data_IF_671281777847
#
_entry.id   IF_671281777847
#
_cell.length_a   1.000
_cell.length_b   1.000
_cell.length_c   1.000
_cell.angle_alpha   90.00
_cell.angle_beta   90.00
_cell.angle_gamma   90.00
#
_symmetry.space_group_name_H-M   'P 1'
#
loop_
_entity.id
_entity.type
_entity.pdbx_description
1 polymer ?
#
# COMPACT_ATOMS: atom_id res chain seq x y z
N UNK A 1 7.03 41.59 -17.06
CA UNK A 1 6.28 40.19 -16.95
C UNK A 1 6.30 39.37 -16.41
N UNK A 2 5.41 38.82 -15.13
CA UNK A 2 5.35 37.88 -13.83
C UNK A 2 6.17 36.85 -14.44
N UNK A 3 7.24 36.06 -13.44
CA UNK A 3 7.75 34.68 -14.01
C UNK A 3 7.58 33.44 -12.50
N UNK A 4 7.28 32.82 -12.91
CA UNK A 4 6.99 31.49 -11.92
C UNK A 4 8.11 30.24 -12.14
N UNK A 5 8.44 30.08 -11.09
CA UNK A 5 9.53 28.74 -11.41
C UNK A 5 10.71 29.48 -12.44
N UNK A 6 11.21 31.21 -12.36
CA UNK A 6 11.85 31.39 -12.82
C UNK A 6 11.43 30.95 -14.67
N UNK A 7 10.25 30.78 -15.25
CA UNK A 7 9.67 30.41 -16.36
C UNK A 7 8.54 31.66 -17.18
N UNK A 8 8.82 32.11 -17.82
CA UNK A 8 7.46 33.13 -18.91
C UNK A 8 6.20 32.48 -18.74
N UNK A 9 5.31 32.68 -18.38
CA UNK A 9 3.69 31.72 -18.44
C UNK A 9 3.32 31.90 -20.07
N UNK A 10 3.28 33.18 -20.77
CA UNK A 10 3.33 33.30 -21.90
C UNK A 10 4.30 32.27 -22.73
N UNK A 11 5.91 32.42 -22.42
CA UNK A 11 6.88 31.27 -23.33
C UNK A 11 6.06 30.35 -22.98
N UNK A 12 5.23 29.67 -22.18
CA UNK A 12 4.94 27.95 -22.15
C UNK A 12 3.73 27.83 -23.06
N UNK A 13 2.76 28.93 -22.50
CA UNK A 13 1.91 28.52 -23.50
C UNK A 13 1.99 28.81 -24.96
N UNK A 14 2.74 29.50 -25.77
CA UNK A 14 3.04 29.63 -27.13
C UNK A 14 3.46 28.56 -27.16
N UNK A 15 4.64 28.48 -26.46
CA UNK A 15 5.59 26.84 -26.80
C UNK A 15 4.59 25.07 -27.73
N UNK A 16 3.43 25.58 -26.99
CA UNK A 16 2.06 24.14 -27.48
C UNK A 16 2.19 23.76 -28.80
N UNK A 17 2.27 25.20 -29.64
CA UNK A 17 2.35 24.31 -31.15
C UNK A 17 3.79 23.59 -31.49
N UNK A 18 5.32 24.06 -30.88
CA UNK A 18 6.04 23.72 -30.91
C UNK A 18 6.65 22.18 -30.20
N UNK A 19 5.29 22.11 -29.81
CA UNK A 19 5.78 21.00 -28.89
C UNK A 19 4.68 19.47 -29.19
N UNK A 20 4.00 19.95 -30.27
CA UNK A 20 2.67 19.23 -30.51
C UNK A 20 3.50 17.77 -31.79
N UNK A 21 2.68 16.78 -31.24
CA UNK A 21 3.05 15.61 -31.37
C UNK A 21 1.62 15.42 -32.58
N UNK A 22 2.12 15.23 -34.03
CA UNK A 22 1.28 15.55 -35.03
C UNK A 22 0.58 13.57 -35.02
N UNK A 23 1.90 12.63 -35.09
CA UNK A 23 1.69 11.50 -35.04
C UNK A 23 0.44 11.01 -34.07
N UNK A 24 0.62 11.77 -32.93
CA UNK A 24 -0.37 11.62 -31.64
C UNK A 24 -2.00 11.92 -31.34
N UNK A 25 -2.23 12.56 -32.72
CA UNK A 25 -3.28 13.35 -32.40
C UNK A 25 -4.21 12.80 -33.82
N UNK A 26 -4.35 11.79 -34.57
CA UNK A 26 -4.97 11.37 -35.63
C UNK A 26 -6.01 10.97 -35.26
N UNK A 27 -6.54 11.14 -34.39
CA UNK A 27 -8.31 10.65 -34.25
C UNK A 27 -8.82 12.44 -33.49
N UNK A 28 -8.08 13.62 -33.14
CA UNK A 28 -8.14 14.23 -32.25
C UNK A 28 -8.43 15.38 -33.22
N UNK A 29 -9.88 16.06 -33.11
CA UNK A 29 -9.96 17.67 -34.05
C UNK A 29 -10.99 18.33 -33.09
N UNK A 30 -10.80 19.77 -33.01
CA UNK A 30 -11.30 20.49 -32.00
C UNK A 30 -10.91 21.89 -31.32
N UNK A 31 -11.46 22.51 -30.84
CA UNK A 31 -11.34 23.84 -30.32
C UNK A 31 -10.93 23.45 -28.59
N UNK A 32 -10.41 24.45 -27.81
CA UNK A 32 -9.84 24.01 -26.35
C UNK A 32 -9.32 25.18 -26.25
N UNK A 33 -9.73 25.98 -25.60
CA UNK A 33 -9.63 27.36 -24.76
C UNK A 33 -8.50 26.86 -23.52
N UNK A 34 -7.71 28.10 -22.78
CA UNK A 34 -6.75 27.85 -21.99
C UNK A 34 -7.01 29.27 -21.41
N UNK A 35 -7.78 29.30 -20.35
CA UNK A 35 -8.09 31.00 -19.56
C UNK A 35 -7.13 30.90 -18.15
N UNK A 36 -6.33 31.77 -18.49
CA UNK A 36 -5.07 31.94 -17.51
C UNK A 36 -4.93 32.93 -16.76
N UNK A 37 -6.28 33.32 -16.16
CA UNK A 37 -6.59 34.40 -15.56
C UNK A 37 -6.20 35.91 -16.21
N UNK A 38 -5.32 36.45 -15.53
CA UNK A 38 -4.52 37.70 -15.77
C UNK A 38 -3.64 37.77 -16.81
N UNK A 39 -2.90 36.17 -17.08
CA UNK A 39 -1.95 36.09 -18.32
C UNK A 39 -2.42 35.92 -19.40
N UNK A 40 -3.57 36.25 -19.60
CA UNK A 40 -4.28 35.82 -21.02
C UNK A 40 -5.07 34.42 -21.01
N UNK A 41 -5.71 34.81 -22.07
CA UNK A 41 -6.51 33.58 -23.24
C UNK A 41 -6.19 32.88 -24.25
N UNK A 42 -6.12 31.69 -24.38
CA UNK A 42 -5.67 31.62 -25.86
C UNK A 42 -6.91 30.08 -26.35
N UNK A 43 -7.31 30.64 -27.65
CA UNK A 43 -7.62 29.16 -28.26
C UNK A 43 -6.94 28.82 -28.78
N UNK A 44 -6.86 26.54 -28.69
CA UNK A 44 -6.14 25.87 -29.30
C UNK A 44 -6.88 25.09 -30.33
N UNK A 45 -7.16 25.54 -31.55
CA UNK A 45 -7.55 24.18 -32.72
C UNK A 45 -6.81 23.44 -33.30
N UNK A 46 -6.91 22.15 -33.38
CA UNK A 46 -6.37 20.79 -33.62
C UNK A 46 -7.63 20.25 -35.04
N UNK A 47 -6.43 20.34 -36.53
CA UNK A 47 -7.57 19.99 -37.44
C UNK A 47 -6.30 19.50 -38.58
N UNK A 48 -6.56 18.53 -39.74
CA UNK A 48 -5.87 18.67 -41.08
C UNK A 48 -4.46 18.54 -40.42
N UNK A 49 -4.38 17.60 -39.98
CA UNK A 49 -2.83 17.49 -39.19
C UNK A 49 -1.65 18.22 -38.27
N UNK A 50 -2.61 19.35 -38.16
CA UNK A 50 -1.80 20.58 -37.82
C UNK A 50 -2.72 21.08 -36.11
N UNK A 51 -1.97 22.36 -35.65
CA UNK A 51 -2.26 22.58 -34.43
C UNK A 51 -2.17 24.07 -34.72
N UNK A 52 -3.15 24.97 -34.54
CA UNK A 52 -3.12 26.74 -34.46
C UNK A 52 -3.43 26.88 -32.82
N UNK A 53 -2.61 27.77 -32.40
CA UNK A 53 -2.48 28.34 -31.03
C UNK A 53 -2.91 29.89 -31.11
N UNK A 54 -3.95 30.47 -30.56
CA UNK A 54 -4.28 32.06 -31.03
C UNK A 54 -4.66 33.06 -29.58
N UNK A 55 -4.50 33.97 -29.82
CA UNK A 55 -5.60 34.80 -28.30
C UNK A 55 -6.67 34.62 -28.45
N UNK A 56 -7.38 34.91 -27.53
CA UNK A 56 -8.90 34.81 -27.81
C UNK A 56 -9.62 35.77 -26.37
N UNK A 57 -10.32 36.56 -26.64
CA UNK A 57 -10.98 37.27 -25.30
C UNK A 57 -12.06 36.57 -24.94
N UNK A 58 -12.86 35.31 -26.03
CA UNK A 58 -13.72 34.91 -25.75
C UNK A 58 -13.91 32.96 -26.10
N UNK A 59 -13.45 32.16 -25.07
CA UNK A 59 -13.89 30.79 -25.26
C UNK A 59 -15.27 30.23 -25.24
N UNK A 60 -15.77 30.12 -25.51
CA UNK A 60 -17.69 29.75 -25.38
C UNK A 60 -17.54 29.22 -26.50
N UNK A 61 -16.79 29.08 -27.76
CA UNK A 61 -16.67 28.10 -29.25
C UNK A 61 -15.81 26.95 -29.01
N UNK A 62 -15.54 27.06 -27.68
CA UNK A 62 -13.98 25.88 -27.37
C UNK A 62 -14.67 24.85 -26.58
N UNK A 63 -14.71 23.54 -27.11
CA UNK A 63 -15.12 22.39 -26.44
C UNK A 63 -15.28 22.17 -24.94
N UNK A 64 -14.03 22.42 -25.00
CA UNK A 64 -13.89 22.73 -23.52
C UNK A 64 -12.59 23.65 -22.94
N UNK A 65 -12.53 24.07 -22.03
CA UNK A 65 -11.70 25.14 -21.41
C UNK A 65 -11.34 25.20 -20.06
N UNK A 66 -9.75 24.72 -20.01
CA UNK A 66 -8.92 24.94 -18.90
C UNK A 66 -9.17 26.12 -18.10
N UNK A 67 -9.63 26.07 -16.82
CA UNK A 67 -9.03 27.92 -16.28
C UNK A 67 -8.16 27.10 -15.06
N UNK A 68 -7.46 28.01 -14.77
CA UNK A 68 -6.07 28.01 -14.20
C UNK A 68 -5.25 29.23 -13.98
N UNK A 69 -4.84 29.20 -12.78
CA UNK A 69 -3.79 30.78 -12.51
C UNK A 69 -2.29 30.49 -13.13
N UNK A 70 -1.71 31.68 -13.30
CA UNK A 70 -0.61 31.21 -13.85
C UNK A 70 0.84 30.49 -13.38
N UNK A 71 0.95 30.57 -12.24
CA UNK A 71 1.76 29.65 -11.26
C UNK A 71 1.42 28.06 -11.21
N UNK A 72 0.43 27.84 -10.92
CA UNK A 72 -0.16 26.36 -11.68
C UNK A 72 0.00 25.57 -12.77
N UNK A 73 -0.42 26.62 -13.72
CA UNK A 73 -0.16 26.22 -15.05
C UNK A 73 1.72 25.73 -15.43
N UNK A 74 2.18 26.96 -14.92
CA UNK A 74 3.65 27.03 -15.18
C UNK A 74 4.18 25.75 -14.40
N UNK A 75 3.93 25.44 -13.47
CA UNK A 75 4.13 24.54 -12.48
C UNK A 75 3.94 23.23 -12.98
N UNK A 76 2.76 22.65 -13.58
CA UNK A 76 2.30 21.63 -14.05
C UNK A 76 3.56 21.38 -15.15
N UNK A 77 3.36 22.61 -16.29
CA UNK A 77 4.23 21.87 -17.45
C UNK A 77 5.48 21.54 -17.20
N UNK A 78 5.61 22.50 -16.24
CA UNK A 78 7.67 21.72 -15.15
C UNK A 78 7.53 20.36 -14.26
N UNK A 79 6.11 19.67 -14.16
CA UNK A 79 6.60 18.60 -13.49
C UNK A 79 6.50 18.91 -12.13
N UNK A 80 6.38 20.11 -11.82
CA UNK A 80 6.43 20.69 -9.69
C UNK A 80 5.04 20.77 -9.60
N UNK A 81 4.22 20.88 -10.13
CA UNK A 81 2.86 20.51 -9.24
C UNK A 81 1.91 19.54 -9.77
N UNK A 82 1.83 18.54 -9.37
CA UNK A 82 0.73 17.51 -9.91
C UNK A 82 -1.13 17.94 -10.33
N UNK A 83 -0.97 17.77 -11.60
CA UNK A 83 -1.83 18.08 -12.20
C UNK A 83 -3.33 17.56 -11.13
N UNK A 84 -3.61 16.41 -10.76
CA UNK A 84 -4.70 16.16 -9.76
C UNK A 84 -5.07 16.80 -8.50
N UNK A 85 -3.80 16.77 -7.82
CA UNK A 85 -3.47 17.66 -6.58
C UNK A 85 -4.03 19.28 -6.81
N UNK A 86 -4.03 19.64 -7.88
CA UNK A 86 -4.30 20.99 -8.36
C UNK A 86 -5.73 21.30 -8.43
N UNK A 87 -6.58 20.26 -9.21
CA UNK A 87 -7.79 19.86 -9.42
C UNK A 87 -8.31 20.01 -8.09
N UNK A 88 -7.72 19.19 -6.97
CA UNK A 88 -8.35 18.53 -5.43
C UNK A 88 -8.28 20.10 -4.82
N UNK A 89 -7.37 20.57 -4.81
CA UNK A 89 -7.81 22.54 -4.32
C UNK A 89 -8.30 23.38 -5.29
N UNK A 90 -9.18 22.84 -6.26
CA UNK A 90 -9.78 23.23 -6.91
C UNK A 90 -8.69 24.94 -7.81
N UNK A 91 -7.23 24.82 -7.84
CA UNK A 91 -6.37 25.81 -8.58
C UNK A 91 -6.40 25.53 -10.02
N UNK A 92 -7.29 24.38 -10.75
CA UNK A 92 -7.51 24.07 -11.83
C UNK A 92 -8.66 23.52 -11.77
N UNK A 93 -9.30 23.87 -13.15
CA UNK A 93 -10.54 23.25 -13.50
C UNK A 93 -10.57 23.14 -14.83
N UNK A 94 -11.84 22.33 -15.54
CA UNK A 94 -12.15 21.97 -16.67
C UNK A 94 -13.38 22.29 -17.15
N UNK A 95 -14.04 23.19 -17.14
CA UNK A 95 -15.33 23.32 -18.21
C UNK A 95 -15.85 23.11 -19.62
N UNK A 96 -16.71 22.46 -19.82
CA UNK A 96 -17.12 21.53 -20.77
C UNK A 96 -16.92 20.27 -21.13
N UNK A 97 -16.49 20.09 -22.17
CA UNK A 97 -16.48 18.42 -22.13
C UNK A 97 -14.62 17.83 -21.65
N UNK A 98 -15.03 17.89 -20.43
CA UNK A 98 -13.46 16.77 -19.44
C UNK A 98 -12.92 16.04 -20.17
N UNK A 99 -13.21 15.24 -21.16
CA UNK A 99 -12.72 13.96 -22.05
C UNK A 99 -12.30 14.15 -22.62
N UNK A 100 -12.84 15.20 -23.51
CA UNK A 100 -11.87 15.85 -24.78
C UNK A 100 -10.93 16.86 -24.18
N UNK A 101 -11.04 17.39 -23.53
CA UNK A 101 -9.62 18.37 -22.49
C UNK A 101 -8.49 17.05 -22.17
N UNK A 102 -8.78 16.25 -21.91
CA UNK A 102 -8.28 15.00 -21.09
C UNK A 102 -7.34 14.12 -22.43
N UNK A 103 -7.78 13.78 -23.57
CA UNK A 103 -7.33 13.45 -24.67
C UNK A 103 -6.31 14.14 -25.30
N UNK A 104 -6.48 15.72 -25.39
CA UNK A 104 -4.99 16.97 -25.75
C UNK A 104 -3.87 16.65 -24.77
N UNK A 105 -4.27 16.35 -23.48
CA UNK A 105 -3.10 16.61 -22.63
C UNK A 105 -1.92 15.83 -23.08
N UNK A 106 -2.21 15.08 -23.54
CA UNK A 106 -0.84 14.02 -24.19
C UNK A 106 -0.10 14.37 -25.40
N UNK A 107 -1.03 14.91 -26.10
CA UNK A 107 -0.56 15.58 -27.64
C UNK A 107 1.15 16.55 -27.42
N UNK A 108 1.77 16.55 -26.53
CA UNK A 108 2.90 17.81 -26.61
C UNK A 108 3.75 16.86 -25.52
N UNK A 109 5.04 17.50 -25.87
CA UNK A 109 6.22 16.95 -25.52
C UNK A 109 6.30 17.94 -24.11
N UNK A 110 7.41 17.02 -23.47
CA UNK A 110 7.16 18.22 -22.08
C UNK A 110 8.07 19.29 -22.41
N UNK A 111 7.40 20.65 -21.86
CA UNK A 111 8.10 22.19 -21.61
C UNK A 111 9.56 21.85 -21.01
N UNK A 112 10.29 22.49 -21.91
CA UNK A 112 11.83 22.65 -21.66
C UNK A 112 12.13 23.83 -20.91
N UNK A 113 12.77 24.77 -20.54
CA UNK A 113 13.25 26.14 -20.18
C UNK A 113 14.31 26.12 -21.21
N UNK A 114 13.88 27.50 -21.75
CA UNK A 114 15.41 27.69 -22.18
C UNK A 114 17.30 27.83 -21.51
N UNK A 115 17.57 27.09 -22.16
CA UNK A 115 18.82 26.73 -21.30
C UNK A 115 18.67 25.80 -19.96
N UNK A 116 17.88 25.17 -20.20
CA UNK A 116 18.05 23.37 -19.19
C UNK A 116 18.59 22.44 -20.39
N UNK A 117 18.81 21.77 -20.13
CA UNK A 117 19.06 20.69 -20.84
C UNK A 117 17.72 19.51 -20.12
N UNK A 118 16.62 18.88 -20.47
CA UNK A 118 16.32 17.64 -19.79
C UNK A 118 17.63 16.11 -19.97
N UNK A 119 17.43 16.17 -18.50
CA UNK A 119 17.92 14.81 -18.73
C UNK A 119 17.10 13.89 -19.59
N UNK A 120 17.35 13.00 -20.45
CA UNK A 120 17.00 11.91 -20.52
C UNK A 120 16.41 10.71 -19.68
N UNK A 121 14.88 10.47 -19.90
CA UNK A 121 14.45 9.67 -18.45
C UNK A 121 15.06 8.56 -18.37
N UNK A 122 15.22 8.46 -17.49
CA UNK A 122 16.45 7.68 -17.37
C UNK A 122 15.80 5.90 -16.77
N UNK A 123 15.65 5.46 -17.57
CA UNK A 123 14.98 3.82 -18.00
C UNK A 123 15.35 3.04 -16.58
N UNK A 124 14.53 3.29 -15.28
CA UNK A 124 14.94 2.45 -14.22
C UNK A 124 14.89 1.04 -14.48
N UNK A 125 16.05 0.15 -14.95
CA UNK A 125 15.82 -0.97 -14.81
C UNK A 125 16.14 -1.91 -13.60
N UNK A 126 14.80 -2.55 -13.05
CA UNK A 126 13.95 -3.03 -11.97
C UNK A 126 14.32 -4.87 -11.70
N UNK A 127 15.19 -5.18 -11.04
CA UNK A 127 15.75 -6.72 -10.83
C UNK A 127 14.93 -7.09 -10.05
N UNK A 128 14.10 -7.64 -9.99
CA UNK A 128 12.65 -8.45 -9.10
C UNK A 128 13.57 -9.89 -8.50
N UNK A 129 14.49 -9.15 -7.47
CA UNK A 129 14.95 -10.90 -7.01
C UNK A 129 14.96 -10.82 -5.48
N UNK A 130 14.80 -12.11 -4.79
CA UNK A 130 14.58 -12.62 -3.57
C UNK A 130 16.09 -12.54 -3.10
N UNK A 131 16.71 -11.17 -1.89
CA UNK A 131 18.05 -11.58 -2.01
C UNK A 131 18.23 -12.37 -0.76
N UNK A 132 18.87 -13.71 -0.90
CA UNK A 132 18.59 -15.04 -0.43
C UNK A 132 20.48 -14.97 0.33
N UNK A 133 20.32 -14.81 1.55
CA UNK A 133 21.66 -14.83 1.87
C UNK A 133 21.87 -16.31 2.86
N UNK A 134 22.64 -17.03 2.43
CA UNK A 134 22.78 -18.44 3.05
C UNK A 134 23.16 -18.41 4.26
N UNK A 135 22.52 -17.90 5.02
CA UNK A 135 22.75 -18.07 6.58
C UNK A 135 21.97 -19.18 7.67
N UNK A 136 22.85 -20.16 8.32
CA UNK A 136 21.80 -21.07 8.82
C UNK A 136 21.87 -20.76 10.53
N UNK A 137 20.71 -20.38 10.78
CA UNK A 137 20.98 -20.25 12.17
C UNK A 137 20.56 -21.30 12.99
N UNK A 138 20.98 -21.83 14.07
CA UNK A 138 20.83 -22.98 14.64
C UNK A 138 19.33 -22.44 16.11
N UNK A 139 18.44 -23.37 15.33
CA UNK A 139 17.04 -23.23 16.33
C UNK A 139 17.13 -23.17 18.14
N UNK A 140 18.24 -24.04 17.69
CA UNK A 140 18.64 -24.47 19.54
C UNK A 140 17.68 -25.40 20.03
N UNK A 141 17.82 -25.56 21.47
CA UNK A 141 17.33 -27.07 21.83
C UNK A 141 15.87 -27.03 21.92
N UNK A 142 15.43 -25.68 22.56
CA UNK A 142 14.12 -25.11 23.11
C UNK A 142 13.35 -24.66 21.90
N UNK A 143 13.37 -24.12 20.78
CA UNK A 143 12.35 -23.66 19.83
C UNK A 143 12.91 -24.97 18.83
N UNK A 144 13.83 -26.01 18.53
CA UNK A 144 14.27 -27.16 17.78
C UNK A 144 13.00 -27.79 18.36
N UNK A 145 12.87 -28.11 19.74
CA UNK A 145 11.61 -29.19 19.66
C UNK A 145 10.28 -28.39 19.65
N UNK A 146 9.98 -27.22 20.03
CA UNK A 146 8.67 -26.74 19.75
C UNK A 146 8.32 -26.80 17.82
N UNK A 147 9.47 -26.56 17.21
CA UNK A 147 8.86 -26.61 15.71
C UNK A 147 9.31 -28.42 15.54
N UNK A 148 9.83 -28.86 15.98
CA UNK A 148 9.19 -30.76 15.90
C UNK A 148 7.92 -30.99 16.43
N UNK A 149 7.38 -30.58 17.69
CA UNK A 149 6.21 -30.79 18.13
C UNK A 149 5.00 -30.08 16.44
N UNK A 150 5.06 -28.48 15.94
CA UNK A 150 4.34 -28.54 15.30
C UNK A 150 4.30 -29.39 13.75
N UNK A 151 5.57 -29.90 13.26
CA UNK A 151 5.79 -31.66 12.46
C UNK A 151 4.56 -32.81 13.00
N UNK A 152 3.96 -32.69 14.05
CA UNK A 152 3.66 -33.95 14.44
C UNK A 152 2.43 -32.82 15.26
N UNK A 153 1.44 -31.88 15.23
CA UNK A 153 0.41 -31.45 15.01
C UNK A 153 0.29 -31.64 16.31
N UNK A 154 1.39 -31.43 17.40
CA UNK A 154 1.29 -31.16 18.68
C UNK A 154 2.36 -29.33 18.48
N UNK A 155 1.11 -28.68 19.94
CA UNK A 155 1.65 -27.15 20.01
C UNK A 155 2.34 -27.58 21.37
N UNK A 156 3.41 -26.92 21.76
CA UNK A 156 4.34 -27.40 22.92
C UNK A 156 4.25 -25.89 23.41
N UNK A 157 4.19 -25.87 25.05
CA UNK A 157 4.34 -24.75 25.62
C UNK A 157 6.03 -25.67 26.89
N UNK A 158 6.39 -24.46 27.55
CA UNK A 158 6.74 -24.78 28.44
C UNK A 158 6.91 -24.03 30.25
N UNK A 159 6.77 -24.92 30.92
CA UNK A 159 5.97 -24.24 32.02
C UNK A 159 7.35 -24.02 32.78
N UNK A 160 6.86 -22.74 33.84
CA UNK A 160 7.95 -22.31 34.64
C UNK A 160 7.73 -23.11 36.17
N UNK A 161 9.12 -23.30 36.85
CA UNK A 161 9.08 -24.16 37.92
C UNK A 161 7.96 -23.59 39.17
N UNK A 162 8.32 -21.92 38.98
CA UNK A 162 7.71 -21.41 40.14
C UNK A 162 6.46 -20.90 40.05
N UNK A 163 6.07 -19.73 38.84
CA UNK A 163 5.02 -19.45 39.08
C UNK A 163 4.21 -20.64 38.08
N UNK A 164 4.28 -21.55 37.41
CA UNK A 164 3.48 -22.18 36.92
C UNK A 164 2.99 -22.01 35.37
N UNK A 165 3.51 -20.50 34.99
CA UNK A 165 2.80 -19.99 33.21
C UNK A 165 4.09 -21.17 32.68
N UNK A 166 2.90 -21.48 31.73
CA UNK A 166 3.03 -22.28 30.11
C UNK A 166 3.18 -20.92 28.83
N UNK A 167 4.12 -20.96 28.46
CA UNK A 167 4.47 -20.23 27.53
C UNK A 167 4.78 -20.79 26.59
N UNK A 168 3.66 -20.25 25.33
CA UNK A 168 4.24 -21.15 24.27
C UNK A 168 3.24 -19.48 22.98
N UNK A 169 5.26 -19.08 22.23
CA UNK A 169 5.68 -20.21 22.02
C UNK A 169 6.94 -20.41 23.26
N UNK A 170 7.89 -21.27 23.51
CA UNK A 170 8.12 -21.56 24.49
C UNK A 170 9.63 -20.81 25.02
N UNK A 171 9.84 -20.02 26.02
CA UNK A 171 11.59 -19.35 26.14
C UNK A 171 11.84 -20.06 27.22
N UNK A 172 13.37 -20.45 27.20
CA UNK A 172 14.60 -20.86 28.15
C UNK A 172 14.30 -20.17 29.45
N UNK A 173 13.84 -18.96 29.73
CA UNK A 173 14.26 -18.11 31.02
C UNK A 173 12.87 -17.45 30.99
N UNK A 174 11.63 -18.02 32.30
CA UNK A 174 10.76 -17.01 32.43
C UNK A 174 10.95 -15.31 32.62
N UNK A 175 10.40 -14.72 31.99
CA UNK A 175 10.47 -13.67 31.92
C UNK A 175 10.13 -12.56 33.34
N UNK A 176 9.08 -13.38 33.80
CA UNK A 176 8.76 -12.89 35.28
C UNK A 176 9.75 -13.16 36.39
N UNK A 177 9.72 -14.80 36.38
CA UNK A 177 10.52 -15.02 37.56
C UNK A 177 12.13 -15.38 37.57
N UNK A 178 12.49 -14.77 35.89
CA UNK A 178 14.21 -14.67 35.52
C UNK A 178 14.63 -16.48 36.21
N UNK A 179 14.21 -17.29 36.08
CA UNK A 179 14.50 -18.92 36.23
C UNK A 179 14.30 -19.56 35.40
N UNK A 180 15.36 -20.77 34.82
CA UNK A 180 15.07 -21.93 33.87
C UNK A 180 13.88 -22.39 33.81
N UNK A 181 13.23 -22.42 32.71
CA UNK A 181 12.16 -23.52 31.88
C UNK A 181 12.76 -24.52 31.98
N UNK A 182 12.38 -26.06 32.34
CA UNK A 182 12.68 -27.30 31.48
C UNK A 182 11.92 -28.55 31.85
N UNK A 183 10.64 -28.25 32.18
CA UNK A 183 9.26 -28.81 31.95
C UNK A 183 8.37 -28.95 30.83
N UNK A 184 8.12 -29.50 30.22
CA UNK A 184 7.63 -29.25 28.77
C UNK A 184 6.20 -29.66 28.82
N UNK A 185 5.22 -29.37 28.71
CA UNK A 185 3.95 -29.54 28.74
C UNK A 185 3.04 -29.23 26.95
N UNK A 186 2.57 -30.27 26.45
CA UNK A 186 1.46 -29.96 25.29
C UNK A 186 0.37 -29.24 25.85
N UNK A 187 -0.22 -28.36 24.65
CA UNK A 187 -1.37 -27.04 25.01
C UNK A 187 -2.17 -27.27 23.64
N UNK A 188 -3.69 -26.39 24.00
CA UNK A 188 -4.31 -26.87 22.87
C UNK A 188 -5.19 -27.92 21.92
N UNK A 189 -4.88 -28.13 21.06
CA UNK A 189 -4.18 -27.24 20.02
C UNK A 189 -5.73 -26.17 19.95
N UNK A 190 -6.74 -26.74 20.25
CA UNK A 190 -7.80 -25.32 20.07
C UNK A 190 -7.21 -24.17 21.70
N UNK A 191 -8.19 -22.98 21.31
CA UNK A 191 -8.26 -21.72 22.13
C UNK A 191 -9.26 -20.67 21.94
N UNK A 192 -9.00 -19.87 22.99
CA UNK A 192 -9.85 -18.92 22.36
C UNK A 192 -9.01 -17.22 22.07
N UNK A 193 -9.79 -16.71 20.97
CA UNK A 193 -9.39 -15.69 20.65
C UNK A 193 -9.19 -14.37 21.65
N UNK A 194 -8.29 -13.81 21.77
CA UNK A 194 -8.11 -12.85 23.04
C UNK A 194 -7.45 -11.95 21.73
N UNK A 195 -7.02 -11.39 20.97
CA UNK A 195 -6.52 -10.40 20.04
C UNK A 195 -7.08 -10.37 18.38
N UNK A 196 -7.04 -9.53 17.63
CA UNK A 196 -8.04 -9.43 16.39
C UNK A 196 -7.17 -7.94 15.89
N UNK A 197 -6.45 -8.38 15.04
CA UNK A 197 -6.30 -7.12 14.71
C UNK A 197 -6.38 -7.23 12.55
N UNK A 198 -7.08 -6.18 12.40
CA UNK A 198 -7.69 -5.99 10.87
C UNK A 198 -6.84 -5.49 10.23
N UNK A 199 -6.13 -6.10 8.96
CA UNK A 199 -5.06 -5.68 8.04
C UNK A 199 -5.31 -5.11 7.03
N UNK A 200 -5.44 -4.35 6.61
CA UNK A 200 -5.30 -3.53 5.29
C UNK A 200 -4.96 -2.69 4.08
N UNK A 201 -3.26 -3.04 4.81
CA UNK A 201 -2.44 -2.60 4.24
C UNK A 201 -1.53 -4.24 3.75
N UNK A 202 -1.42 -3.93 2.87
CA UNK A 202 -0.77 -5.45 2.12
C UNK A 202 0.90 -4.62 2.74
N UNK A 203 1.80 -5.70 3.68
CA UNK A 203 3.09 -5.83 3.53
C UNK A 203 3.96 -6.51 2.97
N UNK A 204 4.86 -6.53 1.96
CA UNK A 204 5.56 -8.04 1.70
C UNK A 204 6.17 -8.36 2.82
N UNK A 205 6.27 -9.50 2.84
CA UNK A 205 6.58 -10.83 3.76
C UNK A 205 8.07 -9.99 3.69
N UNK A 206 8.68 -10.57 4.59
CA UNK A 206 10.16 -9.81 4.41
C UNK A 206 10.98 -10.70 4.34
N UNK A 207 10.41 -12.35 4.14
CA UNK A 207 11.20 -13.54 4.17
C UNK A 207 10.63 -13.87 2.77
N UNK A 208 10.00 -13.38 2.23
CA UNK A 208 9.48 -14.72 0.38
C UNK A 208 9.15 -12.96 -0.19
N UNK A 209 9.13 -12.06 -0.14
CA UNK A 209 8.95 -10.93 -0.60
C UNK A 209 7.52 -10.77 -1.24
N UNK A 210 7.20 -11.96 -0.99
CA UNK A 210 5.38 -11.80 -1.23
C UNK A 210 4.63 -11.10 -0.97
N UNK A 211 3.03 -10.55 -1.59
CA UNK A 211 1.94 -9.69 -0.46
C UNK A 211 1.25 -10.46 -0.30
N UNK A 212 0.57 -10.64 0.97
CA UNK A 212 -0.46 -11.06 1.27
C UNK A 212 -1.57 -10.47 0.71
N UNK A 213 -2.84 -11.16 0.48
CA UNK A 213 -4.10 -10.53 -0.23
C UNK A 213 -4.94 -9.81 1.05
N UNK A 214 -5.41 -8.73 0.96
CA UNK A 214 -5.96 -8.15 2.29
C UNK A 214 -7.64 -7.56 1.78
N UNK A 215 -8.50 -7.60 3.32
CA UNK A 215 -8.22 -7.85 4.38
C UNK A 215 -7.73 -9.09 5.05
N UNK A 216 -6.70 -9.41 5.87
CA UNK A 216 -6.20 -10.21 6.99
C UNK A 216 -6.57 -10.29 8.22
N UNK A 217 -6.62 -10.93 8.86
CA UNK A 217 -6.50 -11.14 10.69
C UNK A 217 -5.76 -11.57 10.92
N UNK A 218 -4.49 -10.69 11.92
CA UNK A 218 -3.58 -11.30 13.01
C UNK A 218 -4.48 -11.48 14.08
N UNK A 219 -3.91 -12.70 14.87
CA UNK A 219 -5.04 -13.01 15.96
C UNK A 219 -3.51 -13.35 17.19
N UNK A 220 -4.23 -13.43 18.13
CA UNK A 220 -3.35 -14.03 19.37
C UNK A 220 -4.39 -14.86 19.87
N UNK A 221 -4.54 -16.28 20.03
CA UNK A 221 -5.19 -17.44 20.66
C UNK A 221 -4.39 -17.88 22.04
N UNK A 222 -5.23 -17.67 23.22
CA UNK A 222 -5.46 -17.90 24.61
C UNK A 222 -5.85 -19.91 24.17
N UNK A 223 -4.41 -20.76 23.93
CA UNK A 223 -4.56 -22.14 23.94
C UNK A 223 -4.92 -22.57 25.50
N UNK A 224 -5.66 -23.87 25.31
CA UNK A 224 -6.25 -24.56 26.05
C UNK A 224 -5.18 -25.03 27.06
N UNK A 225 -4.80 -24.99 28.51
CA UNK A 225 -3.99 -24.79 28.95
C UNK A 225 -2.85 -24.11 29.39
N UNK A 226 -3.00 -23.07 28.41
CA UNK A 226 -2.23 -21.81 28.98
C UNK A 226 -3.08 -20.75 29.65
N UNK A 227 -2.30 -19.91 30.40
CA UNK A 227 -2.97 -19.22 31.11
C UNK A 227 -2.38 -17.57 31.57
N UNK A 228 -2.94 -16.51 31.67
CA UNK A 228 -2.97 -15.31 31.56
C UNK A 228 -2.70 -14.39 29.95
N UNK A 229 -1.86 -13.98 29.73
CA UNK A 229 -1.20 -12.77 28.55
C UNK A 229 -0.88 -13.56 27.94
N UNK A 230 -0.26 -15.19 27.97
CA UNK A 230 0.22 -15.73 27.13
C UNK A 230 -0.59 -16.30 25.75
N UNK A 231 -0.89 -15.39 24.71
CA UNK A 231 -1.20 -15.85 23.16
C UNK A 231 -0.58 -16.17 22.39
N UNK A 232 -0.76 -17.13 21.95
CA UNK A 232 -0.34 -17.77 20.59
C UNK A 232 -0.62 -16.83 19.25
N UNK A 233 0.29 -16.25 18.39
CA UNK A 233 0.02 -15.32 17.15
C UNK A 233 -0.33 -15.93 16.10
N UNK A 234 -0.86 -15.94 15.63
CA UNK A 234 -1.61 -16.77 14.09
C UNK A 234 -2.03 -15.78 12.87
N UNK A 235 -2.82 -16.44 12.28
CA UNK A 235 -3.58 -15.81 11.02
C UNK A 235 -5.44 -16.63 11.09
N UNK A 236 -6.24 -15.61 11.25
CA UNK A 236 -7.43 -16.43 10.97
C UNK A 236 -7.56 -16.94 9.58
N UNK A 237 -8.16 -17.62 9.57
CA UNK A 237 -9.11 -18.26 8.29
C UNK A 237 -9.54 -16.30 7.82
N UNK A 238 -9.48 -16.25 6.79
CA UNK A 238 -9.56 -14.66 6.05
C UNK A 238 -11.67 -14.79 5.73
N UNK A 239 -12.10 -16.27 5.17
CA UNK A 239 -13.17 -15.92 5.34
C UNK A 239 -14.10 -16.00 6.85
N UNK A 240 -13.67 -15.88 7.58
CA UNK A 240 -14.09 -15.59 9.16
C UNK A 240 -14.31 -14.30 9.64
N UNK A 241 -13.13 -13.32 9.27
CA UNK A 241 -12.86 -12.57 9.84
C UNK A 241 -14.04 -11.65 10.03
N UNK A 242 -15.18 -11.22 10.04
CA UNK A 242 -16.31 -11.28 10.53
C UNK A 242 -17.30 -11.57 10.79
N UNK A 243 -17.05 -13.17 11.44
CA UNK A 243 -17.70 -13.80 11.78
C UNK A 243 -17.25 -14.24 14.05
N UNK A 244 -15.23 -14.27 14.12
CA UNK A 244 -15.19 -14.30 15.04
C UNK A 244 -15.51 -13.01 16.15
N UNK A 245 -15.55 -13.24 16.91
CA UNK A 245 -15.46 -12.55 18.55
C UNK A 245 -14.26 -12.24 19.79
N UNK A 246 -14.00 -11.38 19.35
CA UNK A 246 -12.24 -10.87 20.35
C UNK A 246 -12.68 -10.95 22.03
N UNK A 247 -12.20 -11.86 22.64
CA UNK A 247 -12.46 -12.19 24.12
C UNK A 247 -11.82 -11.02 24.89
N UNK A 248 -12.29 -10.34 25.72
CA UNK A 248 -11.79 -9.10 26.53
C UNK A 248 -11.81 -9.17 28.20
N UNK A 249 -10.91 -8.74 29.17
CA UNK A 249 -11.02 -8.36 30.51
C UNK A 249 -10.56 -7.49 30.89
N UNK A 250 -12.02 -6.57 31.04
CA UNK A 250 -12.15 -4.81 31.12
C UNK A 250 -12.33 -4.71 32.78
N UNK A 251 -12.03 -4.07 33.76
CA UNK A 251 -12.14 -4.12 35.20
C UNK A 251 -12.64 -5.24 35.82
N UNK A 252 -11.77 -6.40 35.64
CA UNK A 252 -11.81 -7.88 35.88
C UNK A 252 -13.14 -8.32 35.52
N UNK A 253 -13.78 -7.99 34.63
CA UNK A 253 -15.34 -8.83 34.36
C UNK A 253 -14.47 -9.64 32.63
N UNK A 254 -14.80 -10.62 32.53
CA UNK A 254 -14.28 -11.62 31.49
C UNK A 254 -15.36 -11.54 30.25
N UNK A 255 -15.44 -11.24 29.05
CA UNK A 255 -15.84 -11.54 28.26
C UNK A 255 -15.55 -12.42 27.06
N UNK A 256 -15.36 -13.40 26.96
CA UNK A 256 -15.28 -14.78 26.36
C UNK A 256 -15.48 -14.78 25.00
N UNK A 257 -14.14 -14.85 24.03
CA UNK A 257 -13.91 -14.86 22.66
C UNK A 257 -14.34 -16.08 21.70
N UNK A 258 -14.25 -15.99 20.83
CA UNK A 258 -14.34 -17.47 19.96
C UNK A 258 -13.39 -17.90 20.29
N UNK A 259 -14.18 -19.55 20.19
CA UNK A 259 -13.24 -20.79 20.19
C UNK A 259 -12.49 -21.33 18.70
N UNK A 260 -11.19 -21.05 18.63
CA UNK A 260 -10.36 -21.48 17.74
C UNK A 260 -9.88 -22.85 17.99
N UNK A 261 -9.39 -23.26 16.54
CA UNK A 261 -8.68 -24.32 16.23
C UNK A 261 -7.98 -24.25 14.97
N UNK A 262 -6.70 -25.12 14.97
CA UNK A 262 -5.63 -24.76 13.84
C UNK A 262 -6.25 -25.70 12.73
N UNK A 263 -6.05 -25.08 11.20
CA UNK A 263 -5.70 -26.09 10.38
C UNK A 263 -4.36 -26.26 10.01
N UNK A 264 -3.71 -27.53 10.16
CA UNK A 264 -2.58 -27.63 9.33
C UNK A 264 -2.04 -27.93 8.27
N UNK A 265 -1.05 -27.92 7.87
CA UNK A 265 -0.68 -27.73 6.65
C UNK A 265 -0.38 -29.02 6.22
N UNK A 266 -0.46 -29.58 5.11
CA UNK A 266 -0.39 -31.09 4.38
C UNK A 266 1.13 -31.13 4.43
N UNK A 267 1.83 -30.42 4.17
CA UNK A 267 3.34 -30.35 4.06
C UNK A 267 3.90 -30.08 5.81
N UNK A 268 4.28 -30.51 6.11
CA UNK A 268 4.86 -29.86 7.35
C UNK A 268 6.31 -30.08 7.62
N UNK A 269 6.71 -28.83 7.81
CA UNK A 269 8.62 -28.64 7.99
C UNK A 269 9.30 -28.44 9.29
N UNK A 270 8.25 -27.94 10.17
CA UNK A 270 8.99 -27.11 11.44
C UNK A 270 8.98 -25.91 11.24
N UNK A 271 7.94 -25.49 10.53
CA UNK A 271 8.01 -24.07 10.54
C UNK A 271 6.60 -23.75 11.06
N UNK A 272 6.29 -22.17 11.73
CA UNK A 272 5.10 -21.75 12.22
C UNK A 272 3.97 -22.05 11.19
N UNK A 273 4.04 -21.83 10.06
CA UNK A 273 3.14 -22.26 8.66
C UNK A 273 3.06 -23.57 8.78
N UNK A 274 3.77 -24.32 9.74
CA UNK A 274 3.12 -26.26 9.65
C UNK A 274 1.55 -25.88 10.20
N UNK A 275 1.10 -24.55 10.79
CA UNK A 275 -0.14 -24.59 10.84
C UNK A 275 -0.41 -23.09 9.52
N UNK A 276 -1.90 -23.32 9.22
CA UNK A 276 -1.90 -22.29 7.65
C UNK A 276 -2.45 -21.50 8.81
N UNK A 277 -3.84 -22.17 9.56
CA UNK A 277 -4.54 -20.68 10.18
C UNK A 277 -5.27 -21.30 11.10
N UNK A 278 -6.09 -20.12 11.83
CA UNK A 278 -7.26 -20.74 12.79
C UNK A 278 -8.34 -20.98 12.07
N UNK A 279 -9.52 -21.11 12.50
CA UNK A 279 -10.76 -20.84 12.10
C UNK A 279 -11.40 -21.52 13.14
N UNK A 280 -13.07 -20.70 13.23
CA UNK A 280 -14.09 -21.07 14.78
C UNK A 280 -14.22 -22.65 14.47
N UNK A 281 -13.91 -22.96 15.71
CA UNK A 281 -14.19 -24.34 16.35
C UNK A 281 -15.91 -24.74 16.85
N UNK A 282 -16.14 -24.83 15.68
CA UNK A 282 -17.82 -25.48 15.68
C UNK A 282 -17.95 -26.77 15.87
#
# INVERSE_FOLDING_TARGET
MTTYFGVNVVDVIESLPARFREEAAADISGSFGYDLEDAGRWRLTIGGGGLTLTPADVLDDCQAVLITDPQTFVGIQLGKIDAAEAMGLQKLSVTGDRRAFGSIAGLFQKYVPPGQETLSEVELVVLKQTISVGQNFATGPVMGRFLKGLKERKILAIRCPVCGRRQSPPREICAVCRVRNTEWVEVGPKGEMRMLEYVYYASPDPLTGDTRETPYGAIGVLLDGCQDEEVFWHLLNPAQLDQVQMGSVINGRVRKGSRLRPVWAQKRTGSIDDIQYFELDT
#
